data_IF_512992736645
#
_entry.id   IF_512992736645
#
_cell.length_a   1.000
_cell.length_b   1.000
_cell.length_c   1.000
_cell.angle_alpha   90.00
_cell.angle_beta   90.00
_cell.angle_gamma   90.00
#
_symmetry.space_group_name_H-M   'P 1'
#
loop_
_entity.id
_entity.type
_entity.pdbx_description
1 polymer ?
#
# COMPACT_ATOMS: atom_id res chain seq x y z
N UNK A 1 26.52 -15.70 -14.97
CA UNK A 1 25.48 -15.94 -14.25
C UNK A 1 23.84 -14.94 -14.63
N UNK A 2 23.25 -15.49 -15.60
CA UNK A 2 22.01 -15.01 -16.59
C UNK A 2 21.18 -14.13 -15.88
N UNK A 3 21.08 -12.67 -16.16
CA UNK A 3 19.92 -11.47 -15.99
C UNK A 3 18.91 -12.07 -14.94
N UNK A 4 18.31 -13.49 -15.47
CA UNK A 4 16.69 -14.18 -14.91
C UNK A 4 16.39 -14.26 -14.14
N UNK A 5 17.25 -14.38 -12.83
CA UNK A 5 16.71 -15.36 -11.54
C UNK A 5 16.92 -14.30 -10.34
N UNK A 6 16.50 -12.94 -10.55
CA UNK A 6 16.37 -11.97 -9.18
C UNK A 6 14.93 -11.72 -9.60
N UNK A 7 14.01 -12.22 -9.93
CA UNK A 7 12.48 -12.05 -9.70
C UNK A 7 12.03 -12.93 -8.60
N UNK A 8 13.12 -13.54 -7.95
CA UNK A 8 12.22 -14.71 -6.85
C UNK A 8 12.32 -14.18 -5.04
N UNK A 9 12.52 -12.95 -4.87
CA UNK A 9 12.60 -12.61 -3.71
C UNK A 9 11.17 -11.73 -2.73
N UNK A 10 10.40 -12.24 -2.56
CA UNK A 10 9.03 -11.92 -1.91
C UNK A 10 8.41 -13.12 -1.14
N UNK A 11 6.89 -12.66 -1.15
CA UNK A 11 6.17 -13.66 -0.82
C UNK A 11 5.95 -15.03 -0.81
N UNK A 12 6.94 -15.25 -2.45
CA UNK A 12 6.95 -15.73 -3.12
C UNK A 12 8.22 -16.71 -3.16
N UNK A 13 9.32 -16.23 -2.68
CA UNK A 13 10.44 -16.88 -2.18
C UNK A 13 9.89 -17.95 -1.27
N UNK A 14 9.05 -17.87 -0.01
CA UNK A 14 8.48 -18.88 0.72
C UNK A 14 8.16 -19.89 -0.49
N UNK A 15 7.24 -20.13 -1.08
CA UNK A 15 6.71 -20.08 -2.59
C UNK A 15 7.81 -21.08 -2.99
N UNK A 16 8.35 -20.49 -3.69
CA UNK A 16 9.48 -21.21 -4.30
C UNK A 16 9.97 -22.10 -3.53
N UNK A 17 10.33 -21.87 -2.17
CA UNK A 17 11.18 -22.85 -0.76
C UNK A 17 10.49 -23.64 -0.83
N UNK A 18 9.31 -23.99 -1.19
CA UNK A 18 7.97 -25.09 -0.95
C UNK A 18 8.07 -25.70 -2.30
N UNK A 19 8.17 -24.96 -2.98
CA UNK A 19 7.76 -25.58 -4.41
C UNK A 19 9.70 -26.75 -5.00
N UNK A 20 11.30 -25.67 -4.06
CA UNK A 20 12.09 -26.52 -4.29
C UNK A 20 12.04 -27.80 -3.13
N UNK A 21 11.12 -27.63 -2.14
CA UNK A 21 11.06 -28.81 -1.18
C UNK A 21 10.18 -29.89 -2.11
N UNK A 22 9.38 -29.13 -2.49
CA UNK A 22 8.47 -30.25 -2.81
C UNK A 22 9.63 -30.97 -4.22
N UNK A 23 10.33 -30.21 -4.99
CA UNK A 23 11.42 -31.09 -6.00
C UNK A 23 12.10 -31.99 -5.41
N UNK A 24 12.55 -31.63 -3.99
CA UNK A 24 13.70 -32.42 -3.20
C UNK A 24 12.81 -34.29 -2.83
N UNK A 25 11.58 -33.69 -2.27
CA UNK A 25 10.64 -34.77 -1.86
C UNK A 25 9.97 -35.62 -3.10
N UNK A 26 10.16 -35.07 -4.57
CA UNK A 26 10.32 -36.01 -6.04
C UNK A 26 11.19 -36.46 -5.97
N UNK A 27 12.18 -36.35 -6.10
CA UNK A 27 14.00 -36.32 -6.20
C UNK A 27 13.97 -38.41 -5.64
N UNK A 28 13.67 -38.56 -5.34
CA UNK A 28 13.83 -40.50 -5.15
C UNK A 28 12.72 -41.07 -4.38
N UNK A 29 12.49 -41.88 -4.53
CA UNK A 29 11.40 -42.77 -4.17
C UNK A 29 9.91 -42.42 -2.84
N UNK A 30 8.69 -42.85 -3.16
CA UNK A 30 7.44 -42.71 -2.35
C UNK A 30 8.18 -42.70 -0.57
N UNK A 31 8.40 -41.50 0.49
CA UNK A 31 9.02 -42.00 1.87
C UNK A 31 7.34 -41.71 2.27
N UNK A 32 7.58 -42.50 3.30
CA UNK A 32 6.44 -42.44 4.32
C UNK A 32 6.21 -40.99 4.15
N UNK A 33 5.04 -40.28 4.76
CA UNK A 33 4.17 -39.29 5.13
C UNK A 33 5.13 -38.71 6.11
N UNK A 34 5.94 -39.14 6.76
CA UNK A 34 6.57 -38.82 8.39
C UNK A 34 7.80 -38.28 7.82
N UNK A 35 8.69 -38.47 6.53
CA UNK A 35 10.05 -38.44 6.41
C UNK A 35 9.94 -37.56 5.33
N UNK A 36 8.60 -36.83 4.62
CA UNK A 36 8.63 -35.87 3.55
C UNK A 36 7.88 -34.78 4.64
N UNK A 37 7.39 -34.80 5.21
CA UNK A 37 6.92 -33.54 6.69
C UNK A 37 8.39 -33.28 7.68
N UNK A 38 9.48 -34.10 7.98
CA UNK A 38 10.84 -33.89 8.18
C UNK A 38 11.41 -33.29 7.52
N UNK A 39 11.71 -33.69 6.40
CA UNK A 39 12.69 -33.32 5.22
C UNK A 39 12.17 -32.33 5.05
N UNK A 40 11.04 -31.76 4.54
CA UNK A 40 10.32 -30.59 4.74
C UNK A 40 10.21 -28.93 5.49
N UNK A 41 10.47 -29.86 7.12
CA UNK A 41 10.78 -28.38 7.69
C UNK A 41 12.12 -28.62 7.91
N UNK A 42 13.01 -29.82 7.64
CA UNK A 42 14.51 -29.36 7.65
C UNK A 42 15.00 -28.30 6.69
N UNK A 43 14.91 -28.72 5.64
CA UNK A 43 15.08 -28.02 4.98
C UNK A 43 14.61 -26.49 4.50
N UNK A 44 13.26 -26.35 4.98
CA UNK A 44 13.00 -25.14 5.46
C UNK A 44 13.65 -24.39 6.03
N UNK A 45 13.96 -24.93 7.55
CA UNK A 45 14.90 -24.27 8.68
C UNK A 45 16.05 -23.68 8.23
N UNK A 46 16.79 -24.70 7.18
CA UNK A 46 18.03 -24.76 7.00
C UNK A 46 18.27 -23.57 5.81
N UNK A 47 17.52 -22.84 5.51
CA UNK A 47 17.31 -21.78 4.32
C UNK A 47 16.24 -21.09 4.62
N UNK A 48 15.68 -21.06 5.92
CA UNK A 48 15.18 -19.73 5.92
C UNK A 48 15.78 -19.29 7.52
N UNK A 49 16.45 -20.16 8.09
CA UNK A 49 16.59 -20.12 9.37
C UNK A 49 15.43 -19.42 10.23
N UNK A 50 14.33 -19.84 9.86
CA UNK A 50 13.05 -20.30 10.61
C UNK A 50 12.22 -21.86 10.60
N UNK A 51 11.77 -22.08 11.63
CA UNK A 51 11.48 -23.43 11.66
C UNK A 51 10.05 -23.48 11.26
N UNK A 52 9.68 -24.59 11.11
CA UNK A 52 8.46 -25.00 10.48
C UNK A 52 7.67 -25.95 11.14
N UNK A 53 6.27 -25.93 11.10
CA UNK A 53 5.51 -27.39 11.69
C UNK A 53 4.78 -27.08 10.48
N UNK A 54 4.53 -29.07 9.89
CA UNK A 54 3.43 -29.63 9.01
C UNK A 54 2.75 -30.62 9.68
N UNK A 55 1.39 -30.20 9.54
CA UNK A 55 0.49 -31.19 9.80
C UNK A 55 0.58 -32.32 9.16
N UNK A 56 0.44 -32.50 8.12
CA UNK A 56 0.72 -33.48 6.87
C UNK A 56 0.86 -32.79 5.52
N UNK A 57 2.01 -34.14 4.91
CA UNK A 57 2.33 -34.07 3.19
C UNK A 57 2.27 -35.59 2.81
N UNK A 58 1.47 -35.58 1.94
CA UNK A 58 1.01 -36.34 1.40
C UNK A 58 0.36 -36.52 -0.16
N UNK A 59 0.76 -37.49 -0.90
CA UNK A 59 0.38 -37.33 -2.52
C UNK A 59 -1.23 -38.08 -2.63
N UNK A 60 -1.94 -37.10 -3.38
CA UNK A 60 -3.08 -37.17 -4.19
C UNK A 60 -2.76 -38.16 -5.28
N UNK A 61 -3.14 -39.09 -6.30
CA UNK A 61 -2.52 -39.62 -7.07
C UNK A 61 -3.55 -40.05 -8.17
N UNK A 62 -4.90 -39.46 -7.87
CA UNK A 62 -6.00 -39.68 -8.73
C UNK A 62 -6.80 -38.12 -8.61
N UNK A 63 -7.06 -37.54 -9.86
CA UNK A 63 -6.81 -38.18 -11.32
C UNK A 63 -5.39 -37.49 -12.09
N UNK A 64 -4.65 -36.62 -11.30
CA UNK A 64 -3.58 -36.77 -11.92
C UNK A 64 -2.70 -36.55 -10.89
N UNK A 65 -1.00 -36.60 -10.26
CA UNK A 65 -0.46 -36.50 -9.12
C UNK A 65 -0.22 -35.41 -8.70
N UNK A 66 -0.30 -35.17 -7.70
CA UNK A 66 -0.25 -33.67 -6.43
C UNK A 66 -0.22 -34.08 -5.40
N UNK A 67 1.15 -33.25 -4.95
CA UNK A 67 1.97 -33.17 -3.47
C UNK A 67 0.79 -32.06 -3.10
N UNK A 68 0.56 -32.53 -1.36
CA UNK A 68 -0.28 -31.92 -0.38
C UNK A 68 -0.07 -31.85 0.58
N UNK A 69 0.19 -30.48 1.27
CA UNK A 69 0.74 -30.07 2.65
C UNK A 69 -0.26 -29.59 3.68
N UNK A 70 -0.45 -29.68 4.44
CA UNK A 70 -1.75 -28.94 5.23
C UNK A 70 -1.10 -28.84 6.67
N UNK A 71 -1.73 -27.73 7.16
CA UNK A 71 -1.44 -27.19 8.40
C UNK A 71 -0.12 -27.19 8.67
N UNK A 72 0.57 -25.90 7.53
CA UNK A 72 1.80 -25.39 7.58
C UNK A 72 1.53 -23.88 8.58
N UNK A 73 2.78 -24.09 9.44
CA UNK A 73 2.94 -23.26 10.27
C UNK A 73 4.24 -22.68 11.17
N UNK A 74 4.60 -21.61 10.25
CA UNK A 74 6.10 -20.97 10.94
C UNK A 74 6.28 -20.87 12.28
N UNK A 75 7.51 -21.28 13.13
CA UNK A 75 7.76 -20.95 14.76
C UNK A 75 8.14 -19.65 15.04
N UNK A 76 7.00 -18.71 15.14
CA UNK A 76 7.52 -17.48 15.05
C UNK A 76 6.55 -17.05 16.45
N UNK A 77 6.60 -16.05 17.09
CA UNK A 77 5.53 -15.13 17.76
C UNK A 77 3.97 -14.90 17.58
N UNK A 78 4.27 -14.70 16.01
CA UNK A 78 2.91 -14.72 15.30
C UNK A 78 3.22 -15.63 14.29
N UNK A 79 2.79 -16.70 14.06
CA UNK A 79 3.24 -17.55 12.76
C UNK A 79 2.39 -17.20 11.47
N UNK A 80 3.32 -17.44 10.47
CA UNK A 80 2.52 -17.61 8.95
C UNK A 80 1.99 -18.56 8.96
N UNK A 81 0.52 -18.74 8.71
CA UNK A 81 -0.16 -20.17 8.91
C UNK A 81 -0.60 -20.61 6.97
N UNK A 82 -0.71 -21.47 6.77
CA UNK A 82 -2.12 -22.29 5.67
C UNK A 82 -2.31 -23.18 5.80
N UNK A 83 -4.01 -22.73 5.50
CA UNK A 83 -4.34 -24.50 5.98
C UNK A 83 -4.08 -25.69 4.93
N UNK A 84 -4.16 -25.28 3.24
CA UNK A 84 -3.41 -26.03 2.56
C UNK A 84 -2.51 -25.36 1.60
N UNK A 85 -1.55 -26.53 1.12
CA UNK A 85 -1.15 -25.90 -0.03
C UNK A 85 -0.68 -27.20 -1.07
N UNK A 86 -1.13 -26.82 -2.51
CA UNK A 86 -1.17 -28.21 -3.32
C UNK A 86 -0.13 -27.90 -4.50
N UNK A 87 0.35 -28.65 -4.80
CA UNK A 87 1.51 -28.98 -6.33
C UNK A 87 1.22 -29.71 -7.13
N UNK A 88 1.03 -28.77 -8.08
CA UNK A 88 0.81 -30.44 -9.64
C UNK A 88 2.15 -30.44 -10.32
N UNK A 89 2.98 -31.06 -9.99
CA UNK A 89 4.29 -31.12 -10.75
C UNK A 89 3.85 -31.84 -12.28
N UNK A 90 4.96 -31.08 -13.27
CA UNK A 90 4.92 -31.74 -14.45
C UNK A 90 5.61 -33.06 -14.83
N UNK A 91 5.06 -34.17 -14.75
CA UNK A 91 5.62 -35.20 -14.88
C UNK A 91 6.60 -35.41 -15.61
N UNK A 92 5.96 -35.82 -17.08
CA UNK A 92 7.21 -35.32 -18.18
C UNK A 92 8.21 -34.54 -17.87
N UNK A 93 8.60 -33.00 -17.58
CA UNK A 93 9.51 -32.46 -17.59
C UNK A 93 10.22 -32.66 -16.07
N UNK A 94 9.19 -33.76 -14.92
CA UNK A 94 10.72 -34.18 -13.90
C UNK A 94 11.16 -35.31 -13.99
N UNK A 95 10.54 -36.36 -14.83
CA UNK A 95 10.67 -37.79 -15.28
C UNK A 95 11.74 -37.94 -15.83
N UNK A 96 11.64 -37.56 -17.41
CA UNK A 96 12.07 -37.58 -17.93
C UNK A 96 13.15 -36.52 -18.59
N UNK A 97 13.22 -35.38 -18.48
CA UNK A 97 13.92 -34.11 -18.73
C UNK A 97 14.64 -33.89 -17.55
N UNK A 98 14.63 -33.93 -16.14
CA UNK A 98 15.53 -33.39 -15.07
C UNK A 98 15.02 -32.41 -14.92
N UNK A 99 13.60 -31.74 -15.34
CA UNK A 99 13.73 -30.07 -15.14
C UNK A 99 12.45 -30.28 -13.96
N UNK A 100 12.37 -29.11 -13.11
CA UNK A 100 11.56 -28.79 -11.97
C UNK A 100 10.48 -27.59 -13.24
N UNK A 101 9.37 -28.80 -12.65
CA UNK A 101 8.30 -27.65 -13.46
C UNK A 101 7.12 -28.15 -12.98
N UNK A 102 6.04 -27.22 -12.66
CA UNK A 102 4.56 -27.00 -11.82
C UNK A 102 3.72 -26.76 -13.03
N UNK A 103 2.43 -27.24 -13.35
CA UNK A 103 1.10 -27.02 -13.77
C UNK A 103 0.48 -25.84 -12.43
N UNK A 104 0.16 -26.23 -11.38
CA UNK A 104 -0.91 -25.39 -10.74
C UNK A 104 0.32 -25.82 -9.30
N UNK A 105 -0.11 -24.33 -9.07
CA UNK A 105 0.07 -23.68 -7.32
C UNK A 105 -1.30 -23.75 -6.86
N UNK A 106 -1.32 -24.07 -5.39
CA UNK A 106 -3.10 -23.76 -4.82
C UNK A 106 -2.53 -23.62 -3.32
N UNK A 107 -2.82 -22.45 -2.90
CA UNK A 107 -2.53 -22.03 -1.53
C UNK A 107 -4.38 -21.62 -1.02
N UNK A 108 -4.84 -22.16 0.32
CA UNK A 108 -5.95 -21.85 1.12
C UNK A 108 -5.69 -21.48 2.53
N UNK A 109 -6.48 -20.71 2.72
CA UNK A 109 -6.66 -20.17 3.70
C UNK A 109 -5.45 -20.00 4.75
N UNK A 110 -4.39 -18.82 3.93
CA UNK A 110 -3.12 -18.36 4.63
C UNK A 110 -3.16 -16.93 5.09
N UNK A 111 -2.69 -16.87 6.57
CA UNK A 111 -2.52 -16.08 7.36
C UNK A 111 -1.08 -15.46 6.85
N UNK A 112 -1.05 -14.22 6.92
CA UNK A 112 0.07 -13.42 6.24
C UNK A 112 0.47 -12.43 7.92
N UNK A 113 0.57 -12.92 8.67
CA UNK A 113 1.54 -11.33 9.79
C UNK A 113 2.39 -10.50 9.26
N UNK A 114 2.45 -9.45 8.83
CA UNK A 114 3.25 -8.73 8.02
C UNK A 114 4.77 -8.29 9.05
N UNK A 115 4.95 -8.59 10.21
CA UNK A 115 5.55 -8.66 11.01
C UNK A 115 6.61 -9.95 10.91
N UNK A 116 5.74 -10.89 10.69
CA UNK A 116 6.56 -12.02 10.47
C UNK A 116 7.23 -12.73 8.90
N UNK A 117 6.63 -12.23 7.95
CA UNK A 117 6.91 -12.21 6.27
C UNK A 117 8.39 -10.82 6.32
N UNK A 118 8.36 -10.40 7.14
CA UNK A 118 9.27 -9.67 7.65
C UNK A 118 10.21 -9.94 7.59
N UNK A 119 10.53 -10.78 8.81
CA UNK A 119 11.13 -12.13 9.27
C UNK A 119 11.85 -12.62 7.94
N UNK A 120 11.55 -12.37 6.70
CA UNK A 120 12.03 -13.41 5.68
C UNK A 120 13.06 -12.27 5.05
N UNK A 121 12.99 -11.06 5.15
CA UNK A 121 13.75 -10.21 4.48
C UNK A 121 15.05 -10.54 4.65
N UNK A 122 16.29 -10.31 3.08
CA UNK A 122 17.32 -10.95 3.35
C UNK A 122 17.60 -12.55 3.65
N UNK A 123 16.80 -13.29 4.19
CA UNK A 123 16.87 -14.51 4.38
C UNK A 123 17.16 -15.26 2.97
N UNK A 124 17.44 -16.40 2.42
CA UNK A 124 17.24 -17.16 1.46
C UNK A 124 17.97 -16.18 0.31
N UNK A 125 18.44 -14.68 -0.33
CA UNK A 125 18.78 -14.65 -0.78
C UNK A 125 20.37 -15.10 -1.86
N UNK A 126 21.02 -15.59 -0.78
CA UNK A 126 21.87 -16.84 -1.22
C UNK A 126 21.43 -18.18 -1.40
N UNK A 127 19.96 -18.67 -0.93
CA UNK A 127 19.37 -19.82 -1.94
C UNK A 127 20.15 -20.05 -3.32
N UNK A 128 20.95 -20.26 -3.78
CA UNK A 128 21.03 -21.05 -5.15
C UNK A 128 19.87 -22.03 -5.09
N UNK A 129 19.38 -21.36 -6.24
CA UNK A 129 18.39 -22.50 -6.79
C UNK A 129 19.18 -23.99 -6.49
N UNK A 130 18.50 -24.72 -6.40
CA UNK A 130 19.27 -26.22 -6.37
C UNK A 130 19.67 -26.76 -7.51
N UNK A 131 20.99 -26.52 -8.17
CA UNK A 131 21.77 -27.52 -8.52
C UNK A 131 21.78 -28.70 -7.96
N UNK A 132 20.60 -29.04 -7.42
CA UNK A 132 20.06 -30.68 -7.23
C UNK A 132 20.74 -31.51 -8.01
N UNK A 133 22.24 -32.46 -8.26
CA UNK A 133 23.25 -32.60 -9.17
C UNK A 133 22.91 -33.20 -9.91
N UNK A 134 22.91 -32.59 -11.49
CA UNK A 134 21.75 -32.70 -12.46
C UNK A 134 20.63 -32.11 -12.87
N UNK A 135 19.72 -31.13 -11.83
CA UNK A 135 18.34 -30.56 -12.38
C UNK A 135 18.10 -29.90 -12.62
N UNK A 136 17.52 -29.19 -13.47
CA UNK A 136 17.19 -27.68 -14.28
C UNK A 136 16.18 -26.92 -13.70
N UNK A 137 15.80 -25.60 -14.08
CA UNK A 137 14.14 -25.13 -13.77
C UNK A 137 13.94 -25.18 -15.37
N UNK A 138 12.56 -25.58 -15.43
CA UNK A 138 11.72 -25.38 -16.96
C UNK A 138 11.92 -23.96 -17.38
N UNK A 139 11.45 -23.57 -18.26
CA UNK A 139 11.68 -21.89 -18.82
C UNK A 139 10.78 -21.57 -18.05
N UNK A 140 9.66 -21.94 -17.97
CA UNK A 140 8.18 -21.48 -17.10
C UNK A 140 7.76 -22.81 -15.88
N UNK A 141 8.88 -22.67 -14.77
CA UNK A 141 8.82 -23.17 -13.52
C UNK A 141 7.55 -23.22 -13.10
N UNK A 142 5.84 -22.70 -12.76
CA UNK A 142 4.96 -22.37 -12.27
C UNK A 142 4.49 -22.44 -13.58
N UNK A 143 3.07 -22.60 -14.65
CA UNK A 143 2.04 -21.49 -15.08
C UNK A 143 1.06 -21.01 -14.07
N UNK A 144 0.63 -21.87 -13.24
CA UNK A 144 -0.40 -21.18 -12.57
C UNK A 144 -0.25 -21.12 -11.27
N UNK A 145 -0.82 -19.71 -10.29
CA UNK A 145 -0.47 -19.71 -9.07
C UNK A 145 -2.22 -19.60 -8.72
N UNK A 146 -3.17 -20.06 -7.50
CA UNK A 146 -4.32 -19.72 -7.21
C UNK A 146 -4.12 -20.06 -5.91
N UNK A 147 -4.87 -18.49 -4.85
CA UNK A 147 -4.92 -18.29 -3.78
C UNK A 147 -6.25 -17.98 -3.70
N UNK A 148 -6.82 -18.57 -2.20
CA UNK A 148 -8.03 -18.76 -1.81
C UNK A 148 -7.82 -18.52 -0.15
N UNK A 149 -8.57 -17.34 0.53
CA UNK A 149 -9.10 -16.94 1.59
C UNK A 149 -7.11 -16.52 2.15
N UNK A 150 -6.84 -15.83 1.17
CA UNK A 150 -4.96 -15.83 2.07
C UNK A 150 -5.53 -14.07 2.67
N UNK A 151 -5.09 -14.13 4.06
CA UNK A 151 -5.82 -12.89 4.56
C UNK A 151 -4.19 -12.06 5.18
N UNK A 152 -3.83 -10.86 5.20
CA UNK A 152 -3.07 -10.21 5.42
C UNK A 152 -2.80 -9.48 6.29
N UNK A 153 -2.44 -9.68 7.58
CA UNK A 153 -2.54 -9.31 8.61
C UNK A 153 -1.64 -7.19 8.71
N UNK A 154 -2.03 -6.14 8.57
CA UNK A 154 -0.71 -5.36 8.66
C UNK A 154 -0.89 -4.86 9.83
N UNK A 155 0.52 -3.60 10.02
CA UNK A 155 0.85 -3.49 11.27
C UNK A 155 0.02 -3.19 12.55
N UNK A 156 -1.02 -3.01 12.13
CA UNK A 156 -2.07 -2.56 13.12
C UNK A 156 -2.97 -3.51 12.84
N UNK A 157 -2.74 -4.88 13.16
CA UNK A 157 -3.59 -5.75 13.19
C UNK A 157 -5.16 -5.83 12.09
N UNK A 158 -5.29 -5.48 11.25
CA UNK A 158 -5.83 -5.33 10.44
C UNK A 158 -5.89 -6.53 9.10
N UNK A 159 -6.71 -7.41 9.54
CA UNK A 159 -6.82 -8.67 8.50
C UNK A 159 -7.54 -8.37 7.38
N UNK A 160 -6.86 -8.52 6.48
CA UNK A 160 -7.34 -7.97 5.03
C UNK A 160 -7.16 -9.55 4.30
N UNK A 161 -8.26 -10.45 3.72
CA UNK A 161 -7.96 -11.56 3.24
C UNK A 161 -8.74 -10.70 1.54
N UNK A 162 -8.30 -12.19 0.54
CA UNK A 162 -7.98 -12.03 -0.57
C UNK A 162 -8.21 -13.23 -1.17
N UNK A 163 -8.99 -13.17 -2.67
CA UNK A 163 -8.85 -14.38 -3.38
C UNK A 163 -7.73 -14.12 -4.89
N UNK A 164 -7.29 -14.90 -5.55
CA UNK A 164 -6.88 -14.27 -6.46
C UNK A 164 -5.93 -15.87 -7.37
N UNK A 165 -5.64 -15.15 -8.68
CA UNK A 165 -4.94 -16.19 -9.81
C UNK A 165 -3.86 -15.58 -10.81
N UNK A 166 -2.45 -16.12 -11.13
CA UNK A 166 -1.90 -15.94 -11.73
C UNK A 166 -0.97 -16.45 -12.60
N UNK A 167 -1.23 -16.53 -13.90
CA UNK A 167 -0.70 -16.86 -15.27
C UNK A 167 0.59 -16.53 -15.64
N UNK A 168 1.46 -17.61 -15.57
CA UNK A 168 2.83 -17.67 -15.55
C UNK A 168 3.48 -17.39 -17.28
N UNK A 169 4.29 -16.84 -17.95
CA UNK A 169 4.91 -17.13 -18.92
C UNK A 169 6.36 -17.39 -18.66
N UNK A 170 7.32 -17.32 -19.83
CA UNK A 170 8.44 -17.91 -19.54
C UNK A 170 9.04 -16.57 -18.61
N UNK A 171 10.52 -16.97 -17.83
CA UNK A 171 10.77 -15.93 -16.88
C UNK A 171 9.98 -16.00 -15.79
N UNK A 172 9.19 -16.33 -15.73
CA UNK A 172 7.77 -16.03 -14.64
C UNK A 172 7.31 -14.72 -13.96
N UNK A 173 7.49 -14.37 -15.90
CA UNK A 173 6.61 -12.86 -16.49
C UNK A 173 5.01 -13.09 -16.23
N UNK A 174 4.10 -12.58 -15.26
CA UNK A 174 2.91 -13.02 -15.24
C UNK A 174 2.16 -12.50 -16.39
N UNK A 175 1.45 -13.43 -17.06
CA UNK A 175 0.81 -13.17 -18.19
C UNK A 175 -1.06 -12.30 -17.89
N UNK A 176 -1.14 -13.42 -16.92
CA UNK A 176 -2.40 -12.65 -16.38
C UNK A 176 -2.28 -12.40 -14.89
N UNK A 177 -2.71 -11.81 -14.26
CA UNK A 177 -2.96 -11.47 -12.35
C UNK A 177 -4.42 -10.95 -12.48
N UNK A 178 -5.10 -11.57 -11.43
CA UNK A 178 -6.09 -11.16 -11.24
C UNK A 178 -6.19 -11.40 -9.14
N UNK A 179 -6.45 -10.26 -8.64
CA UNK A 179 -6.72 -10.26 -7.22
C UNK A 179 -7.82 -9.62 -6.81
N UNK A 180 -8.78 -10.35 -6.03
CA UNK A 180 -10.14 -9.57 -5.46
C UNK A 180 -9.88 -10.01 -3.64
N UNK A 181 -10.54 -9.01 -3.55
CA UNK A 181 -10.73 -8.94 -1.90
C UNK A 181 -12.21 -9.32 -1.75
N UNK A 182 -11.94 -10.10 -0.65
CA UNK A 182 -12.83 -11.58 -0.03
C UNK A 182 -14.09 -10.38 1.01
N UNK A 183 -15.57 -10.65 0.76
CA UNK A 183 -16.58 -10.26 1.71
C UNK A 183 -16.75 -8.55 1.27
N UNK A 184 -16.34 -8.05 0.39
CA UNK A 184 -16.15 -6.77 0.49
C UNK A 184 -17.63 -6.03 -1.11
N UNK A 185 -18.30 -5.29 -0.82
CA UNK A 185 -19.61 -5.39 -1.84
C UNK A 185 -19.40 -3.77 -1.51
N UNK A 186 -19.30 -2.88 -2.81
CA UNK A 186 -18.64 -3.19 -4.06
C UNK A 186 -17.79 -4.25 -4.14
N UNK A 187 -17.01 -4.85 -5.60
CA UNK A 187 -16.50 -5.55 -5.48
C UNK A 187 -14.66 -4.90 -5.45
N UNK A 188 -13.71 -5.31 -4.66
CA UNK A 188 -12.79 -4.86 -5.15
C UNK A 188 -11.69 -5.92 -5.54
N UNK A 189 -11.41 -5.57 -7.11
CA UNK A 189 -10.68 -6.26 -8.02
C UNK A 189 -9.53 -5.50 -8.66
N UNK A 190 -8.10 -6.08 -8.92
CA UNK A 190 -7.33 -5.66 -10.09
C UNK A 190 -6.79 -6.81 -11.21
N UNK A 191 -7.02 -6.48 -11.84
CA UNK A 191 -6.80 -7.58 -12.95
C UNK A 191 -5.16 -6.71 -13.79
N UNK A 192 -4.38 -7.40 -14.01
CA UNK A 192 -2.99 -6.75 -14.89
C UNK A 192 -3.15 -7.84 -16.16
N UNK A 193 -3.30 -7.67 -17.66
CA UNK A 193 -3.45 -8.37 -18.31
C UNK A 193 -2.06 -7.79 -19.38
N UNK A 194 -0.96 -8.99 -19.47
CA UNK A 194 0.10 -8.56 -20.13
C UNK A 194 0.03 -8.55 -21.95
N UNK A 195 0.48 -7.49 -22.64
CA UNK A 195 -0.17 -7.06 -23.65
C UNK A 195 0.99 -7.64 -24.80
N UNK A 196 1.04 -8.57 -25.80
CA UNK A 196 2.30 -9.25 -26.44
C UNK A 196 3.38 -9.70 -25.29
N UNK A 197 4.57 -9.74 -25.95
CA UNK A 197 5.82 -10.61 -25.10
C UNK A 197 6.47 -9.28 -24.13
N UNK A 198 6.21 -7.97 -24.35
CA UNK A 198 6.68 -6.53 -23.95
C UNK A 198 6.19 -6.88 -22.62
N UNK A 199 7.13 -6.06 -21.48
CA UNK A 199 6.46 -6.17 -20.13
C UNK A 199 5.63 -5.26 -19.89
N UNK A 200 4.74 -5.26 -19.98
CA UNK A 200 3.28 -4.00 -20.31
C UNK A 200 1.91 -4.37 -19.94
N UNK A 201 1.60 -4.23 -19.38
CA UNK A 201 0.11 -4.51 -18.85
C UNK A 201 -1.00 -3.65 -19.04
N UNK A 202 -1.87 -4.16 -19.54
CA UNK A 202 -3.46 -3.34 -19.29
C UNK A 202 -3.95 -3.62 -18.17
N UNK A 203 -3.90 -2.67 -17.12
CA UNK A 203 -4.43 -2.66 -15.88
C UNK A 203 -5.77 -2.12 -15.35
N UNK A 204 -6.68 -2.85 -14.86
CA UNK A 204 -8.01 -2.95 -14.54
C UNK A 204 -8.21 -3.05 -13.61
N UNK A 205 -8.24 -1.95 -12.26
CA UNK A 205 -8.74 -2.07 -11.33
C UNK A 205 -10.42 -1.84 -10.67
N UNK A 206 -11.08 -2.32 -10.31
CA UNK A 206 -12.60 -1.89 -9.59
C UNK A 206 -12.13 -1.94 -8.19
N UNK A 207 -13.00 -0.46 -7.96
CA UNK A 207 -13.00 -0.71 -5.92
C UNK A 207 -14.01 1.02 -5.94
N UNK A 208 -14.54 0.77 -5.00
CA UNK A 208 -15.47 1.68 -4.50
C UNK A 208 -16.45 2.20 -5.16
N UNK A 209 -17.03 1.22 -6.11
CA UNK A 209 -17.56 1.22 -7.02
C UNK A 209 -17.56 1.79 -8.06
N UNK A 210 -16.35 1.89 -8.66
CA UNK A 210 -15.56 3.26 -9.66
C UNK A 210 -14.49 2.04 -9.81
N UNK A 211 -13.58 3.20 -11.51
CA UNK A 211 -12.47 2.57 -11.80
C UNK A 211 -10.86 3.03 -11.62
N UNK A 212 -9.92 2.38 -11.46
CA UNK A 212 -8.89 2.31 -12.37
C UNK A 212 -8.14 2.28 -13.34
N UNK A 213 -8.37 2.27 -14.77
CA UNK A 213 -7.76 1.72 -15.88
C UNK A 213 -6.59 2.51 -16.07
N UNK A 214 -5.38 1.90 -16.82
CA UNK A 214 -4.64 2.17 -17.69
C UNK A 214 -3.54 1.13 -17.91
N UNK A 215 -2.07 1.53 -18.16
CA UNK A 215 -0.93 0.19 -18.07
C UNK A 215 0.00 0.49 -17.35
N UNK A 216 0.75 -0.68 -17.14
CA UNK A 216 1.85 -0.61 -16.09
C UNK A 216 2.49 -1.15 -17.12
N UNK A 217 4.14 -0.99 -16.58
CA UNK A 217 5.65 -1.38 -17.52
C UNK A 217 6.30 -1.74 -16.33
N UNK A 218 7.07 -2.89 -17.02
CA UNK A 218 7.84 -3.57 -15.91
C UNK A 218 9.51 -3.28 -16.72
N UNK A 219 10.50 -2.72 -16.43
CA UNK A 219 11.62 -2.88 -17.32
C UNK A 219 12.78 -3.28 -16.69
N UNK A 220 13.47 -3.92 -16.89
CA UNK A 220 14.83 -4.69 -16.10
C UNK A 220 16.11 -4.54 -16.86
N UNK A 221 16.51 -3.34 -16.64
CA UNK A 221 17.50 -2.39 -17.32
C UNK A 221 18.46 -3.34 -17.19
N UNK A 222 20.19 -3.02 -17.94
CA UNK A 222 21.36 -3.33 -17.34
C UNK A 222 21.76 -3.97 -16.31
N UNK A 223 21.82 -2.60 -15.53
CA UNK A 223 21.78 -2.74 -13.91
C UNK A 223 21.38 -3.95 -13.39
N UNK A 224 20.45 -4.49 -13.94
CA UNK A 224 19.30 -5.74 -13.01
C UNK A 224 18.67 -4.92 -12.01
N UNK A 225 18.38 -3.86 -12.07
CA UNK A 225 18.02 -3.73 -11.07
C UNK A 225 16.10 -3.55 -12.00
N UNK A 226 14.78 -4.06 -10.77
CA UNK A 226 14.02 -3.99 -11.89
C UNK A 226 13.31 -2.28 -11.42
N UNK A 227 12.45 -2.18 -12.47
CA UNK A 227 11.85 -0.55 -12.50
C UNK A 227 10.29 -1.18 -13.14
N UNK A 228 9.37 -0.45 -12.22
CA UNK A 228 7.99 -0.49 -12.44
C UNK A 228 7.53 1.03 -12.42
N UNK A 229 6.68 1.23 -13.46
CA UNK A 229 5.74 2.30 -13.12
C UNK A 229 4.41 2.06 -14.05
N UNK A 230 3.79 3.05 -13.80
CA UNK A 230 1.81 2.84 -14.16
C UNK A 230 1.53 4.38 -14.49
N UNK A 231 0.47 4.17 -15.59
CA UNK A 231 -0.34 5.09 -15.43
C UNK A 231 -1.80 5.37 -15.51
N UNK A 232 -2.76 5.39 -14.52
CA UNK A 232 -4.03 5.16 -14.42
C UNK A 232 -4.64 6.36 -14.66
N UNK A 233 -5.75 6.40 -15.14
CA UNK A 233 -7.01 7.19 -14.68
C UNK A 233 -8.09 6.51 -14.14
N UNK A 234 -8.31 7.13 -12.64
CA UNK A 234 -9.37 7.04 -12.35
C UNK A 234 -11.35 8.00 -12.76
N UNK A 235 -11.86 6.95 -12.61
CA UNK A 235 -13.40 7.39 -12.74
C UNK A 235 -13.84 6.69 -12.09
N UNK A 236 -15.03 7.91 -11.29
CA UNK A 236 -16.44 8.13 -10.39
C UNK A 236 -15.91 6.50 -9.64
N UNK A 237 -14.64 6.88 -8.45
CA UNK A 237 -15.11 5.77 -7.54
C UNK A 237 -15.01 6.54 -6.41
N UNK A 238 -16.08 6.33 -5.69
CA UNK A 238 -16.84 6.19 -3.99
C UNK A 238 -15.41 6.45 -3.21
N UNK A 239 -14.92 7.48 -2.40
CA UNK A 239 -14.30 7.35 -1.79
C UNK A 239 -14.19 7.06 -0.21
N UNK A 240 -15.67 7.14 0.13
CA UNK A 240 -16.31 6.27 1.22
C UNK A 240 -15.96 4.45 1.30
N UNK A 241 -16.56 4.00 -0.16
CA UNK A 241 -16.30 2.51 -0.29
C UNK A 241 -14.78 2.08 -0.38
N UNK A 242 -13.83 2.96 -1.37
CA UNK A 242 -12.67 2.81 -1.28
C UNK A 242 -11.96 2.58 -0.30
N UNK A 243 -12.22 3.49 1.14
CA UNK A 243 -11.43 3.35 2.26
C UNK A 243 -11.94 2.41 3.03
N UNK A 244 -13.29 1.91 3.18
CA UNK A 244 -14.09 0.96 3.80
C UNK A 244 -13.79 -0.52 2.42
N UNK A 245 -13.62 -0.58 1.67
CA UNK A 245 -12.58 -2.04 1.12
C UNK A 245 -11.61 -2.39 1.67
N UNK A 246 -10.48 -1.55 2.50
CA UNK A 246 -9.61 -2.09 3.05
C UNK A 246 -9.63 -1.50 4.98
N UNK A 247 -10.60 -1.72 5.50
CA UNK A 247 -11.35 -1.31 6.76
C UNK A 247 -10.37 -0.08 7.21
N UNK A 248 -10.65 1.01 6.21
CA UNK A 248 -10.03 2.35 6.79
C UNK A 248 -11.33 3.33 6.82
N UNK A 249 -11.55 4.72 7.66
CA UNK A 249 -12.08 5.42 7.59
C UNK A 249 -12.06 6.25 6.70
N UNK A 250 -12.67 7.31 6.11
CA UNK A 250 -12.66 8.25 5.42
C UNK A 250 -13.07 9.08 6.49
N UNK A 251 -12.00 10.80 5.31
CA UNK A 251 -12.34 11.59 6.14
C UNK A 251 -13.36 12.16 5.23
N UNK A 252 -13.53 12.17 3.91
CA UNK A 252 -13.88 12.93 2.42
C UNK A 252 -15.63 11.67 2.66
N UNK A 253 -16.26 11.94 2.24
CA UNK A 253 -17.34 11.61 1.05
C UNK A 253 -17.32 11.97 -0.05
N UNK A 254 -17.91 11.26 -1.32
CA UNK A 254 -17.93 11.40 -2.49
C UNK A 254 -17.38 10.63 -3.36
N UNK A 255 -17.08 11.45 -4.72
CA UNK A 255 -16.71 10.72 -6.23
C UNK A 255 -15.82 11.15 -6.85
N UNK A 256 -14.45 10.54 -6.71
CA UNK A 256 -13.29 10.79 -6.89
C UNK A 256 -13.04 10.54 -8.72
N UNK A 257 -12.56 11.17 -9.69
CA UNK A 257 -11.67 10.76 -10.45
C UNK A 257 -10.38 11.82 -10.84
N UNK A 258 -9.45 10.83 -11.73
CA UNK A 258 -8.54 11.65 -11.71
C UNK A 258 -7.02 10.87 -12.32
N UNK A 259 -5.93 11.39 -12.28
CA UNK A 259 -4.71 10.29 -12.81
C UNK A 259 -3.91 10.11 -12.19
N UNK A 260 -3.54 9.03 -11.83
CA UNK A 260 -2.58 8.33 -11.23
C UNK A 260 -1.21 8.17 -11.75
N UNK A 261 -0.04 8.35 -11.14
CA UNK A 261 1.21 8.01 -12.06
C UNK A 261 1.57 7.09 -10.77
N UNK A 262 2.33 5.86 -11.03
CA UNK A 262 3.23 5.32 -10.14
C UNK A 262 4.11 4.61 -10.86
N UNK A 263 5.14 5.29 -9.64
CA UNK A 263 7.06 4.24 -10.16
C UNK A 263 7.59 3.51 -8.67
N UNK A 264 8.46 2.94 -9.19
CA UNK A 264 9.42 1.90 -8.29
C UNK A 264 10.65 1.71 -8.55
N UNK A 265 11.96 1.03 -7.99
CA UNK A 265 12.90 0.88 -8.27
C UNK A 265 13.29 -0.01 -7.53
N UNK A 266 13.60 -1.61 -7.72
CA UNK A 266 14.11 -2.60 -6.77
C UNK A 266 14.72 -3.69 -7.18
N UNK A 267 15.36 -4.10 -6.55
CA UNK A 267 16.18 -5.53 -6.45
C UNK A 267 15.61 -6.55 -6.89
N UNK A 268 13.90 -6.76 -6.51
CA UNK A 268 13.30 -7.90 -6.23
C UNK A 268 11.62 -7.31 -6.42
N UNK A 269 10.84 -8.25 -7.04
CA UNK A 269 9.15 -7.71 -7.11
C UNK A 269 9.21 -7.24 -5.49
N UNK A 270 9.28 -7.78 -4.10
CA UNK A 270 9.40 -7.20 -2.76
C UNK A 270 9.73 -5.87 -2.57
N UNK A 271 10.91 -5.60 -3.21
CA UNK A 271 11.20 -4.51 -2.95
C UNK A 271 10.69 -3.20 -4.21
N UNK A 272 9.63 -3.52 -5.23
CA UNK A 272 8.85 -2.69 -5.66
C UNK A 272 7.71 -2.86 -5.29
N UNK A 273 7.50 -3.53 -4.04
CA UNK A 273 6.01 -3.02 -3.19
C UNK A 273 6.21 -2.19 -1.87
N UNK A 274 7.99 -2.33 -1.54
CA UNK A 274 7.85 -1.60 -0.28
C UNK A 274 8.52 -0.21 -1.01
N UNK A 275 8.79 0.15 -1.69
CA UNK A 275 9.59 1.38 -2.55
C UNK A 275 8.89 1.82 -3.09
N UNK A 276 7.11 1.67 -3.55
CA UNK A 276 5.97 1.92 -4.95
C UNK A 276 5.85 3.61 -3.95
N UNK A 277 5.98 4.50 -4.68
CA UNK A 277 5.45 5.79 -5.23
C UNK A 277 4.59 6.14 -5.80
N UNK A 278 3.71 6.73 -5.69
CA UNK A 278 2.46 7.03 -6.29
C UNK A 278 2.35 8.64 -6.00
N UNK A 279 2.21 9.28 -7.24
CA UNK A 279 1.41 10.54 -7.50
C UNK A 279 0.00 10.78 -8.16
N UNK A 280 -1.43 10.89 -7.13
CA UNK A 280 -2.15 10.97 -8.04
C UNK A 280 -2.92 12.73 -7.98
N UNK A 281 -3.25 13.14 -9.18
CA UNK A 281 -3.95 14.25 -9.37
C UNK A 281 -5.54 14.06 -9.31
N UNK A 282 -6.36 14.86 -8.18
CA UNK A 282 -7.67 14.42 -7.66
C UNK A 282 -8.61 15.47 -7.87
N UNK A 283 -10.34 15.19 -7.99
CA UNK A 283 -10.96 15.85 -7.78
C UNK A 283 -12.04 14.53 -7.55
N UNK A 284 -12.52 15.67 -6.49
CA UNK A 284 -14.14 14.69 -5.98
C UNK A 284 -15.10 15.52 -6.37
N UNK A 285 -16.34 14.98 -6.47
CA UNK A 285 -17.40 16.08 -7.11
C UNK A 285 -18.55 14.83 -6.72
N UNK A 286 -20.29 15.20 -6.51
CA UNK A 286 -19.68 16.93 -5.23
C UNK A 286 -19.00 16.32 -4.15
N UNK A 287 -18.29 16.60 -3.11
CA UNK A 287 -17.65 16.12 -1.67
C UNK A 287 -18.58 16.66 -0.39
N UNK A 288 -17.89 16.14 0.26
CA UNK A 288 -18.09 16.32 1.90
C UNK A 288 -16.98 15.77 2.99
N UNK A 289 -16.91 17.14 3.77
CA UNK A 289 -15.74 16.44 4.72
C UNK A 289 -16.96 16.48 6.05
N UNK A 290 -16.32 14.56 6.19
CA UNK A 290 -16.73 13.96 7.05
C UNK A 290 -16.05 14.48 8.50
N UNK A 291 -17.03 14.69 9.29
CA UNK A 291 -16.73 14.65 10.86
C UNK A 291 -15.93 16.26 11.31
N UNK A 292 -16.28 16.96 10.60
CA UNK A 292 -16.09 18.57 10.08
C UNK A 292 -16.70 19.12 9.53
N UNK A 293 -17.55 20.55 10.29
CA UNK A 293 -18.08 21.30 10.26
C UNK A 293 -17.22 22.76 10.19
N UNK A 294 -17.15 23.56 9.06
CA UNK A 294 -16.62 24.73 9.07
C UNK A 294 -17.45 26.02 9.28
N UNK A 295 -18.53 26.02 9.22
CA UNK A 295 -19.45 26.51 9.70
C UNK A 295 -19.28 26.66 11.19
N UNK A 296 -19.52 25.78 11.91
CA UNK A 296 -19.55 25.86 13.51
C UNK A 296 -18.05 25.71 14.27
N UNK A 297 -17.25 25.42 13.09
CA UNK A 297 -15.69 25.71 13.61
C UNK A 297 -15.52 27.51 13.59
N UNK A 298 -15.78 28.23 12.57
CA UNK A 298 -15.97 29.31 12.36
C UNK A 298 -16.62 30.14 13.56
N UNK A 299 -17.36 30.31 14.00
CA UNK A 299 -18.94 30.72 14.64
C UNK A 299 -18.37 30.07 15.91
N UNK A 300 -17.65 29.27 16.23
CA UNK A 300 -17.39 29.02 17.59
C UNK A 300 -15.63 29.24 17.89
N UNK A 301 -15.28 29.72 17.08
CA UNK A 301 -13.98 30.41 17.43
C UNK A 301 -12.79 29.02 17.38
N UNK A 302 -13.53 27.82 16.48
CA UNK A 302 -12.69 26.59 16.77
C UNK A 302 -13.08 25.42 18.25
N UNK A 303 -13.89 26.04 18.78
CA UNK A 303 -14.35 25.02 20.25
C UNK A 303 -15.27 24.15 19.99
N UNK A 304 -15.77 24.32 18.87
CA UNK A 304 -16.85 23.12 18.04
C UNK A 304 -16.59 22.75 16.93
N UNK A 305 -16.67 21.58 16.40
CA UNK A 305 -15.86 21.33 14.79
C UNK A 305 -16.72 19.85 14.67
N UNK A 306 -17.30 19.50 15.42
CA UNK A 306 -18.11 17.98 15.16
C UNK A 306 -19.16 18.28 14.05
N UNK A 307 -19.35 17.50 13.16
CA UNK A 307 -21.01 17.57 11.92
C UNK A 307 -19.99 17.25 10.85
N UNK A 308 -20.56 17.46 9.46
CA UNK A 308 -20.08 17.88 8.21
C UNK A 308 -20.33 18.87 7.64
N UNK A 309 -19.26 19.04 6.50
CA UNK A 309 -19.28 20.43 5.23
C UNK A 309 -19.10 20.19 3.98
N UNK A 310 -20.64 20.42 3.55
CA UNK A 310 -20.93 20.30 1.94
C UNK A 310 -19.79 20.92 1.19
N UNK A 311 -19.14 20.36 -0.03
CA UNK A 311 -18.35 20.98 -0.79
C UNK A 311 -19.07 20.63 -2.09
N UNK A 312 -18.96 21.74 -2.88
CA UNK A 312 -19.06 21.47 -4.63
C UNK A 312 -17.68 20.41 -5.00
N UNK A 313 -16.69 20.84 -4.66
CA UNK A 313 -15.29 19.82 -5.19
C UNK A 313 -14.69 20.17 -4.28
N UNK A 314 -13.57 19.15 -4.17
CA UNK A 314 -12.29 18.82 -3.42
C UNK A 314 -11.06 18.57 -4.33
N UNK A 315 -10.40 19.08 -4.44
CA UNK A 315 -9.17 18.89 -5.84
C UNK A 315 -7.94 19.02 -5.15
N UNK A 316 -7.25 18.03 -5.74
CA UNK A 316 -5.41 18.46 -4.89
C UNK A 316 -4.10 17.46 -5.65
N UNK A 317 -2.99 17.10 -5.29
CA UNK A 317 -2.09 16.37 -5.68
C UNK A 317 -2.21 15.37 -3.86
N UNK A 318 -2.56 14.14 -4.51
CA UNK A 318 -1.63 13.22 -3.22
C UNK A 318 -0.77 12.24 -3.99
N UNK A 319 0.92 12.95 -3.13
CA UNK A 319 2.06 11.98 -3.22
C UNK A 319 1.56 10.80 -2.21
N UNK A 320 1.77 10.19 -2.48
CA UNK A 320 1.94 8.36 -1.63
C UNK A 320 2.81 7.64 -1.99
N UNK A 321 3.62 7.40 -0.83
CA UNK A 321 4.97 7.06 -0.65
C UNK A 321 5.34 6.08 0.81
N UNK A 322 5.20 4.61 -0.15
CA UNK A 322 5.70 3.18 0.89
C UNK A 322 6.91 3.63 1.50
N UNK A 323 7.12 3.36 2.74
CA UNK A 323 8.16 3.26 3.42
C UNK A 323 8.62 2.30 4.59
N UNK A 324 9.58 2.09 4.64
CA UNK A 324 10.27 0.88 6.03
C UNK A 324 9.21 1.34 7.33
N UNK A 325 8.86 2.40 7.79
CA UNK A 325 7.62 3.33 8.91
C UNK A 325 6.42 3.25 8.94
N UNK A 326 6.17 2.95 7.52
CA UNK A 326 4.73 3.27 7.10
C UNK A 326 4.52 3.03 5.87
N UNK A 327 3.57 4.21 4.99
CA UNK A 327 3.02 5.14 3.74
C UNK A 327 2.47 6.92 4.83
N UNK A 328 3.48 7.20 4.24
CA UNK A 328 3.80 8.73 4.11
C UNK A 328 2.21 9.39 2.99
N UNK A 329 1.43 10.29 3.45
CA UNK A 329 0.77 11.08 2.29
C UNK A 329 0.97 12.45 2.72
N UNK A 330 1.15 13.09 1.22
CA UNK A 330 1.26 13.95 1.10
C UNK A 330 0.27 15.15 0.09
N UNK A 331 -0.19 15.64 1.02
CA UNK A 331 -1.08 16.23 -0.11
C UNK A 331 -0.83 17.60 -0.52
N UNK A 332 -1.17 17.87 -1.49
CA UNK A 332 -0.37 19.52 -2.08
C UNK A 332 -1.36 20.02 -2.86
N UNK A 333 -1.29 21.45 -3.38
CA UNK A 333 -2.61 21.87 -4.13
C UNK A 333 -3.97 22.02 -3.78
N UNK A 334 -4.01 21.74 -2.47
CA UNK A 334 -5.42 21.52 -1.82
C UNK A 334 -5.96 22.61 -2.02
N UNK A 335 -7.58 22.23 -2.85
CA UNK A 335 -8.61 23.77 -2.91
C UNK A 335 -9.80 23.11 -2.51
N UNK A 336 -10.77 23.30 -1.79
CA UNK A 336 -11.98 23.03 -1.57
C UNK A 336 -12.88 24.31 -2.01
N UNK A 337 -13.83 23.83 -2.29
CA UNK A 337 -15.04 25.34 -2.49
C UNK A 337 -16.52 24.77 -2.04
N UNK A 338 -16.98 25.61 -1.30
CA UNK A 338 -18.57 25.47 -0.84
C UNK A 338 -19.13 26.79 -1.10
N UNK A 339 -20.25 27.32 -2.49
CA UNK A 339 -20.72 28.19 -2.55
C UNK A 339 -19.44 29.73 -2.86
N UNK A 340 -19.92 30.24 -2.30
CA UNK A 340 -18.70 31.38 -2.44
C UNK A 340 -17.75 31.59 -1.17
N UNK A 341 -17.27 30.60 -0.56
CA UNK A 341 -16.61 29.98 0.17
C UNK A 341 -15.29 29.22 -0.61
N UNK A 342 -13.71 29.62 -0.30
CA UNK A 342 -12.68 28.77 -1.35
C UNK A 342 -11.64 28.35 0.03
N UNK A 343 -11.33 26.81 0.08
CA UNK A 343 -9.83 26.76 0.95
C UNK A 343 -8.92 26.15 0.31
N UNK A 344 -7.68 26.86 0.39
CA UNK A 344 -6.49 26.45 0.07
C UNK A 344 -5.54 25.56 1.04
N UNK A 345 -4.63 24.62 0.79
CA UNK A 345 -3.83 24.44 2.12
C UNK A 345 -3.00 22.95 1.21
N UNK A 346 -1.95 22.63 2.68
CA UNK A 346 -1.31 21.26 2.15
C UNK A 346 -1.57 20.55 3.44
N UNK A 347 -1.23 19.02 3.47
CA UNK A 347 -1.31 18.20 4.32
C UNK A 347 -0.46 16.93 4.80
N UNK A 348 0.25 16.62 5.30
CA UNK A 348 0.96 15.36 5.50
C UNK A 348 0.11 14.15 6.36
N UNK A 349 0.27 13.22 5.90
CA UNK A 349 -0.06 12.25 7.45
C UNK A 349 0.83 11.13 6.92
N UNK A 350 1.36 10.92 8.26
CA UNK A 350 2.12 9.67 8.54
C UNK A 350 1.66 9.25 9.80
N UNK A 351 1.56 7.51 9.77
CA UNK A 351 0.79 7.24 11.20
C UNK A 351 0.25 7.32 11.79
N UNK A 352 -1.00 8.22 10.98
CA UNK A 352 -2.09 8.67 11.16
C UNK A 352 -1.98 9.96 12.06
N UNK A 353 -0.79 10.75 11.77
CA UNK A 353 -0.65 11.51 12.88
C UNK A 353 -0.36 12.49 11.36
N UNK A 354 -1.55 13.79 11.62
CA UNK A 354 -2.10 14.89 10.64
C UNK A 354 -1.10 16.29 10.97
N UNK A 355 -0.38 16.66 10.06
CA UNK A 355 0.19 18.10 9.83
C UNK A 355 0.13 19.15 8.64
N UNK A 356 -0.54 20.30 9.32
CA UNK A 356 -0.86 21.00 7.65
C UNK A 356 -0.99 22.15 7.94
N UNK A 357 -0.94 22.97 6.72
CA UNK A 357 -1.68 24.62 6.76
C UNK A 357 -3.13 24.71 5.79
N UNK A 358 -3.86 25.43 5.74
CA UNK A 358 -5.26 25.94 5.21
C UNK A 358 -5.12 27.42 4.77
N UNK A 359 -5.67 27.46 4.19
CA UNK A 359 -6.10 29.32 3.85
C UNK A 359 -7.47 29.31 3.76
N UNK A 360 -8.67 29.79 4.49
CA UNK A 360 -9.77 30.04 3.82
C UNK A 360 -10.23 31.46 3.15
N UNK A 361 -10.99 32.12 2.17
CA UNK A 361 -10.92 32.74 1.69
C UNK A 361 -12.34 33.44 1.48
N UNK A 362 -12.82 34.24 1.25
CA UNK A 362 -14.23 34.36 0.99
C UNK A 362 -14.15 35.19 -0.47
N UNK A 363 -15.09 35.25 -1.30
CA UNK A 363 -14.84 35.31 -2.56
C UNK A 363 -15.45 36.92 -2.69
N UNK A 364 -15.97 37.76 -1.79
CA UNK A 364 -16.00 39.10 -1.39
C UNK A 364 -14.93 39.95 -0.87
N UNK A 365 -13.64 39.56 -0.99
CA UNK A 365 -12.49 40.74 -0.70
C UNK A 365 -12.50 40.57 1.19
N UNK A 366 -12.50 39.29 1.26
CA UNK A 366 -12.47 38.99 3.22
C UNK A 366 -10.85 38.19 3.24
N UNK A 367 -9.83 39.09 4.06
CA UNK A 367 -8.45 38.54 3.74
C UNK A 367 -8.62 37.17 4.32
N UNK A 368 -8.13 36.19 4.18
CA UNK A 368 -7.61 34.60 4.50
C UNK A 368 -7.31 34.15 5.81
N UNK A 369 -7.83 33.56 6.68
CA UNK A 369 -7.48 33.67 7.92
C UNK A 369 -6.63 32.32 8.13
N UNK A 370 -4.95 32.26 7.81
CA UNK A 370 -3.82 30.66 8.17
C UNK A 370 -3.94 30.22 9.13
N UNK A 371 -4.75 28.79 9.18
CA UNK A 371 -5.03 28.00 9.90
C UNK A 371 -3.54 26.74 9.84
N UNK A 372 -3.14 26.39 11.08
CA UNK A 372 -2.38 25.47 10.87
C UNK A 372 -3.63 23.82 11.49
N UNK A 373 -3.28 23.07 10.81
CA UNK A 373 -3.45 21.62 11.18
C UNK A 373 -3.00 20.69 11.79
N UNK A 374 -3.08 20.21 12.81
CA UNK A 374 -2.19 19.22 13.64
C UNK A 374 -3.27 17.57 14.06
N UNK A 375 -2.87 17.10 15.20
CA UNK A 375 -3.36 15.86 15.84
C UNK A 375 -3.54 14.91 14.77
N UNK A 376 -4.23 14.16 14.84
CA UNK A 376 -5.11 12.67 14.34
C UNK A 376 -5.89 12.55 13.38
N UNK A 377 -5.87 11.93 12.05
CA UNK A 377 -6.86 11.59 11.08
C UNK A 377 -8.12 11.17 11.65
N UNK A 378 -7.92 10.97 12.78
CA UNK A 378 -9.57 10.77 13.64
C UNK A 378 -10.36 11.91 14.82
N UNK A 379 -9.16 12.63 15.30
CA UNK A 379 -9.07 14.00 15.99
C UNK A 379 -8.29 14.90 15.41
N UNK A 380 -8.63 16.11 14.17
CA UNK A 380 -8.18 16.83 13.68
C UNK A 380 -7.56 17.92 15.14
N UNK A 381 -6.97 18.73 14.74
CA UNK A 381 -6.86 19.47 15.47
C UNK A 381 -6.57 21.25 14.85
N UNK A 382 -7.54 22.00 14.94
CA UNK A 382 -6.83 23.61 14.03
C UNK A 382 -6.41 24.69 15.44
N UNK A 383 -5.15 25.17 14.87
CA UNK A 383 -4.78 26.15 15.43
C UNK A 383 -4.60 27.50 14.61
N UNK A 384 -3.88 28.71 15.33
CA UNK A 384 -3.80 29.94 13.81
C UNK A 384 -2.39 29.73 14.49
N UNK A 385 -1.72 29.77 12.81
CA UNK A 385 -0.13 29.82 12.81
C UNK A 385 0.74 30.73 13.76
N UNK A 386 2.08 30.33 14.15
CA UNK A 386 2.47 31.69 15.02
C UNK A 386 2.85 32.73 15.00
N UNK A 387 2.95 33.15 13.65
CA UNK A 387 3.37 34.00 12.70
C UNK A 387 1.75 34.82 12.39
N UNK A 388 0.65 34.00 12.53
CA UNK A 388 -0.50 34.75 12.10
C UNK A 388 -1.39 35.53 13.82
N UNK A 389 -1.15 34.78 14.93
CA UNK A 389 -1.04 35.12 16.11
C UNK A 389 -0.29 36.12 16.75
N UNK A 390 1.16 36.40 16.27
CA UNK A 390 1.81 37.28 16.67
C UNK A 390 1.20 38.41 15.63
N UNK A 391 1.05 38.68 14.33
CA UNK A 391 0.48 39.60 13.57
C UNK A 391 -1.04 40.09 13.85
N UNK A 392 -1.96 38.90 14.61
CA UNK A 392 -3.30 39.63 14.83
C UNK A 392 -3.58 40.06 15.94
N UNK A 393 -2.53 40.16 16.87
CA UNK A 393 -2.22 40.64 18.49
C UNK A 393 -1.86 42.38 17.90
N UNK A 394 -1.00 42.32 16.82
CA UNK A 394 -0.49 44.01 16.30
C UNK A 394 -1.49 44.17 15.94
N UNK A 395 -2.01 43.44 14.87
CA UNK A 395 -3.24 44.42 14.01
C UNK A 395 -4.33 44.92 15.01
N UNK A 396 -5.02 43.87 15.67
CA UNK A 396 -6.06 44.05 16.91
C UNK A 396 -5.74 45.43 17.50
N UNK A 397 -4.24 45.86 17.90
CA UNK A 397 -4.23 46.98 18.71
C UNK A 397 -4.25 48.19 17.73
N UNK A 398 -3.85 48.36 16.17
CA UNK A 398 -4.13 49.24 15.53
C UNK A 398 -5.70 49.08 14.93
N UNK A 399 -6.86 48.03 15.00
CA UNK A 399 -7.87 48.48 14.48
C UNK A 399 -8.48 46.84 15.10
N UNK A 400 -9.67 46.97 16.03
CA UNK A 400 -10.45 45.44 15.86
C UNK A 400 -11.11 45.06 14.84
N UNK A 401 -11.25 43.80 14.82
CA UNK A 401 -11.67 42.75 13.69
C UNK A 401 -10.88 43.03 12.29
N UNK A 402 -11.23 43.67 11.49
CA UNK A 402 -10.15 44.13 10.25
C UNK A 402 -8.65 44.10 10.02
N UNK A 403 -8.29 45.18 11.07
CA UNK A 403 -6.74 45.35 11.67
C UNK A 403 -6.25 43.59 11.73
N UNK A 404 -6.73 42.96 12.77
CA UNK A 404 -6.78 41.37 13.15
C UNK A 404 -6.19 40.42 11.87
N UNK A 405 -7.37 40.50 11.25
CA UNK A 405 -6.87 39.38 9.75
C UNK A 405 -5.87 40.30 9.04
N UNK A 406 -5.74 40.89 8.54
CA UNK A 406 -4.56 41.65 7.63
C UNK A 406 -3.10 41.57 8.48
N UNK A 407 -2.97 42.08 10.13
CA UNK A 407 -2.09 42.05 11.14
C UNK A 407 -1.61 40.33 10.68
N UNK A 408 -2.32 39.49 10.76
CA UNK A 408 -1.97 37.48 10.95
C UNK A 408 -1.34 37.44 9.53
N UNK A 409 -1.76 37.91 8.60
CA UNK A 409 -1.27 37.50 7.40
C UNK A 409 -0.01 38.26 6.80
N UNK A 410 0.76 39.22 7.41
CA UNK A 410 1.79 40.39 7.41
C UNK A 410 2.66 39.63 8.33
N UNK A 411 2.27 38.98 9.40
CA UNK A 411 3.07 38.17 10.19
C UNK A 411 3.15 36.93 9.72
N UNK A 412 2.16 36.11 9.08
CA UNK A 412 2.70 34.62 8.57
C UNK A 412 3.86 34.71 6.96
N UNK A 413 3.53 36.12 6.03
CA UNK A 413 4.28 36.26 5.16
C UNK A 413 5.97 36.52 5.61
N UNK A 414 5.98 37.20 7.01
CA UNK A 414 7.26 37.68 7.54
C UNK A 414 7.33 35.96 7.63
N UNK A 415 6.75 35.36 8.50
CA UNK A 415 7.80 33.95 8.98
C UNK A 415 7.79 33.04 7.44
N UNK A 416 7.23 33.07 6.80
CA UNK A 416 7.29 32.37 5.69
C UNK A 416 9.39 32.83 5.13
N UNK A 417 9.18 33.96 5.31
CA UNK A 417 10.34 34.45 4.39
C UNK A 417 11.86 34.68 4.99
N UNK A 418 11.46 34.21 6.57
CA UNK A 418 12.22 34.36 7.89
C UNK A 418 12.99 33.17 8.28
N UNK A 419 12.29 32.06 8.55
CA UNK A 419 12.31 30.86 9.34
C UNK A 419 12.12 31.16 10.69
N UNK A 420 10.84 30.64 11.21
CA UNK A 420 11.46 31.00 12.26
C UNK A 420 12.49 30.18 13.93
N UNK A 421 12.99 30.97 14.63
CA UNK A 421 12.85 31.07 16.00
C UNK A 421 13.77 32.54 16.20
N UNK A 422 12.52 33.36 16.52
CA UNK A 422 12.90 34.32 17.91
C UNK A 422 11.71 34.86 18.49
N UNK A 423 12.35 33.92 19.82
CA UNK A 423 11.19 34.62 20.82
C UNK A 423 11.47 35.82 21.41
N UNK A 424 10.47 37.05 21.03
CA UNK A 424 10.25 38.23 21.10
C UNK A 424 10.31 38.28 22.83
N UNK A 425 10.63 39.44 22.87
CA UNK A 425 10.71 39.49 24.29
C UNK A 425 9.24 39.74 25.01
N UNK A 426 8.82 39.79 26.19
CA UNK A 426 7.94 39.60 26.61
C UNK A 426 6.90 41.60 27.00
N UNK A 427 5.83 41.92 26.47
CA UNK A 427 5.32 42.94 26.62
C UNK A 427 5.35 43.87 27.73
N UNK A 428 6.22 45.10 27.46
CA UNK A 428 6.81 46.05 28.51
C UNK A 428 5.68 46.25 29.10
N UNK A 429 5.30 45.98 30.86
CA UNK A 429 4.06 46.91 31.87
C UNK A 429 3.93 48.35 31.36
N UNK A 430 2.87 48.94 30.98
CA UNK A 430 2.96 50.52 31.19
C UNK A 430 3.01 50.79 32.34
N UNK A 431 4.36 51.90 32.27
CA UNK A 431 4.71 52.62 33.51
C UNK A 431 3.73 53.57 33.82
N UNK A 432 3.41 53.42 35.07
CA UNK A 432 2.55 54.32 35.17
C UNK A 432 2.56 55.70 35.70
N UNK A 433 1.97 56.83 35.19
CA UNK A 433 2.11 58.10 35.59
C UNK A 433 2.10 58.29 37.28
#
# INVERSE_FOLDING_TARGET
MTRAHRWTVGVLGTLVLLLLAGAAALAWWLPSEAELATRLQNEFQQRSGIGLKVGRVHWALRPVPVVVVEGIATVQERPITARRVALTPQLGALLWQRRIAFDDLEVDGAVLPRVSVRAFRGRGDNARAPAADGWSLAPVPLRQARFTDVTWVDRRDIALAYDGTIEFDAGWRPRRAEVVRRGVTPTARAVLAREGDADRWRTDIEVGGGTWRGVSVLETPDSGALRFSAQLAATNVDVAQLTAAFQRRSAVDGRLSGQTELRSEGADPGELVRKLHSRTRFSVRPARLLRFDLAKAVTTAGISRDGQTPLDELTGTLDTQATEDGVVLRYSDLKARSGLLTASGSATVMNRKLNGEVAVDLVDGVVGVPLKIGGTLDAPELSLTGGALAGAAVGSAVLPGVGTAIGARIGQKMEKLFGGDRKLPPPRRPRTP
#
